data_IF_739342974307
#
_entry.id   IF_739342974307
#
_cell.length_a   1.000
_cell.length_b   1.000
_cell.length_c   1.000
_cell.angle_alpha   90.00
_cell.angle_beta   90.00
_cell.angle_gamma   90.00
#
_symmetry.space_group_name_H-M   'P 1'
#
loop_
_entity.id
_entity.type
_entity.pdbx_description
1 polymer ?
#
# COMPACT_ATOMS: atom_id res chain seq x y z
N UNK A 1 16.98 13.84 -33.39
CA UNK A 1 15.63 13.72 -32.34
C UNK A 1 15.87 12.53 -31.73
N UNK A 2 15.92 12.70 -29.89
CA UNK A 2 15.85 11.51 -29.68
C UNK A 2 14.63 11.03 -28.99
N UNK A 3 13.60 10.41 -29.53
CA UNK A 3 12.68 9.62 -28.99
C UNK A 3 12.47 9.43 -27.57
N UNK A 4 12.02 10.77 -26.70
CA UNK A 4 12.03 10.40 -25.59
C UNK A 4 11.49 9.18 -25.52
N UNK A 5 11.55 8.13 -24.40
CA UNK A 5 11.02 6.87 -24.23
C UNK A 5 9.91 7.24 -23.26
N UNK A 6 8.93 8.31 -23.06
CA UNK A 6 8.54 8.74 -21.87
C UNK A 6 7.07 8.33 -22.23
N UNK A 7 6.27 7.60 -21.59
CA UNK A 7 4.88 7.26 -21.78
C UNK A 7 4.04 7.88 -20.59
N UNK A 8 3.47 8.79 -20.24
CA UNK A 8 2.74 9.36 -19.16
C UNK A 8 1.38 7.88 -18.79
N UNK A 9 1.51 7.07 -19.57
CA UNK A 9 0.57 5.83 -18.84
C UNK A 9 1.53 4.95 -18.21
N UNK A 10 2.55 5.13 -18.39
CA UNK A 10 3.94 4.07 -18.13
C UNK A 10 4.18 4.90 -16.39
N UNK A 11 4.05 5.91 -16.38
CA UNK A 11 4.47 6.81 -15.71
C UNK A 11 3.24 6.71 -14.52
N UNK A 12 2.07 6.72 -14.89
CA UNK A 12 1.12 7.23 -14.15
C UNK A 12 0.84 5.51 -13.57
N UNK A 13 0.92 4.32 -14.09
CA UNK A 13 0.88 3.08 -13.28
C UNK A 13 1.82 2.52 -12.55
N UNK A 14 2.80 3.42 -12.37
CA UNK A 14 4.33 3.38 -11.62
C UNK A 14 3.60 3.62 -10.37
N UNK A 15 3.33 5.17 -10.59
CA UNK A 15 2.66 5.99 -9.19
C UNK A 15 1.65 4.82 -8.56
N UNK A 16 0.74 4.65 -9.67
CA UNK A 16 -0.24 3.63 -8.81
C UNK A 16 0.16 2.53 -8.05
N UNK A 17 1.14 1.85 -8.46
CA UNK A 17 1.43 0.39 -7.78
C UNK A 17 2.61 1.16 -6.74
N UNK A 18 3.14 2.57 -6.46
CA UNK A 18 4.16 2.58 -5.52
C UNK A 18 3.41 3.03 -4.37
N UNK A 19 2.07 3.75 -4.87
CA UNK A 19 1.17 4.03 -3.52
C UNK A 19 0.26 2.79 -3.05
N UNK A 20 0.06 1.94 -3.75
CA UNK A 20 -0.30 0.56 -3.50
C UNK A 20 0.56 0.02 -2.53
N UNK A 21 1.87 -0.32 -2.69
CA UNK A 21 2.76 -0.80 -2.16
C UNK A 21 3.37 -0.08 -0.64
N UNK A 22 3.09 1.17 -0.82
CA UNK A 22 3.23 2.02 0.36
C UNK A 22 2.34 1.94 1.21
N UNK A 23 1.43 1.86 0.86
CA UNK A 23 0.24 1.60 1.61
C UNK A 23 0.32 0.53 2.59
N UNK A 24 0.40 -1.09 1.47
CA UNK A 24 0.47 -2.31 2.41
C UNK A 24 1.78 -2.24 3.23
N UNK A 25 3.00 -1.90 2.89
CA UNK A 25 4.14 -1.95 4.14
C UNK A 25 3.98 -0.61 5.00
N UNK A 26 3.12 0.48 5.05
CA UNK A 26 2.46 1.19 6.27
C UNK A 26 1.69 -0.01 6.86
N UNK A 27 0.29 0.07 6.70
CA UNK A 27 -0.88 -1.00 7.14
C UNK A 27 0.05 -2.35 8.08
N UNK A 28 1.20 -2.71 7.56
CA UNK A 28 1.74 -3.72 8.47
C UNK A 28 2.98 -3.22 9.36
N UNK A 29 3.82 -2.43 9.25
CA UNK A 29 4.18 -1.72 10.01
C UNK A 29 3.62 -1.27 11.45
N UNK A 30 2.30 -0.43 11.10
CA UNK A 30 1.18 -0.32 12.41
C UNK A 30 1.16 -1.24 13.15
N UNK A 31 0.02 -2.42 12.52
CA UNK A 31 -0.39 -3.68 12.77
C UNK A 31 0.90 -4.30 13.57
N UNK A 32 1.94 -4.45 13.23
CA UNK A 32 3.34 -4.89 14.46
C UNK A 32 3.66 -3.83 15.42
N UNK A 33 3.39 -2.76 15.04
CA UNK A 33 3.56 -1.44 16.86
C UNK A 33 2.39 -1.69 17.62
N UNK A 34 1.01 -3.09 16.70
CA UNK A 34 0.46 -2.73 18.15
C UNK A 34 -0.94 -2.03 17.83
N UNK A 35 -0.89 -1.09 16.76
CA UNK A 35 -1.75 -0.31 16.42
C UNK A 35 -3.30 -1.15 15.72
N UNK A 36 -4.09 -1.35 16.38
CA UNK A 36 -5.72 -1.46 15.39
C UNK A 36 -6.17 -1.56 14.63
N UNK A 37 -6.64 -2.36 13.76
CA UNK A 37 -7.24 -2.29 12.41
C UNK A 37 -7.59 -1.41 11.72
N UNK A 38 -9.03 -1.06 12.44
CA UNK A 38 -9.72 0.36 12.47
C UNK A 38 -8.78 1.25 12.04
N UNK A 39 -7.65 1.62 12.98
CA UNK A 39 -7.15 3.15 12.90
C UNK A 39 -6.25 3.03 12.04
N UNK A 40 -5.66 1.47 11.53
CA UNK A 40 -4.61 1.40 10.49
C UNK A 40 -5.35 1.41 9.13
N UNK A 41 -6.58 0.85 9.07
CA UNK A 41 -7.76 1.06 7.87
C UNK A 41 -8.08 2.39 7.28
N UNK A 42 -8.34 3.44 8.49
CA UNK A 42 -8.70 4.65 8.40
C UNK A 42 -7.07 5.46 8.06
N UNK A 43 -5.80 5.18 8.44
CA UNK A 43 -4.66 5.71 8.56
C UNK A 43 -3.88 5.83 7.05
N UNK A 44 -4.31 4.86 6.59
CA UNK A 44 -3.95 3.97 5.30
C UNK A 44 -4.15 4.40 4.42
N UNK A 45 -6.12 4.22 4.24
CA UNK A 45 -6.85 4.22 3.11
C UNK A 45 -7.15 3.00 2.67
N UNK A 46 -6.97 1.86 3.42
CA UNK A 46 -7.25 0.56 3.08
C UNK A 46 -8.47 0.08 3.73
N UNK A 47 -9.46 -0.71 3.28
CA UNK A 47 -10.77 -1.58 3.42
C UNK A 47 -10.09 -2.60 5.71
N UNK A 48 -11.24 -2.46 6.25
CA UNK A 48 -10.70 -3.50 7.29
C UNK A 48 -10.46 -4.87 6.75
N UNK A 49 -11.15 -5.37 6.12
CA UNK A 49 -10.88 -6.55 5.42
C UNK A 49 -9.55 -6.73 4.79
N UNK A 50 -8.59 -5.77 4.24
CA UNK A 50 -7.52 -5.73 3.68
C UNK A 50 -6.35 -5.94 4.50
N UNK A 51 -6.58 -5.06 5.82
CA UNK A 51 -5.94 -4.36 6.45
C UNK A 51 -5.92 -6.31 8.04
N UNK A 52 -6.95 -6.98 7.93
CA UNK A 52 -7.02 -7.98 8.31
C UNK A 52 -6.28 -9.38 8.06
N UNK A 53 -6.66 -9.14 6.36
CA UNK A 53 -5.48 -10.24 5.48
C UNK A 53 -4.24 -9.71 5.59
N UNK A 54 -3.72 -8.51 5.71
CA UNK A 54 -2.15 -8.41 5.82
C UNK A 54 -1.46 -9.04 7.52
N UNK A 55 -2.63 -8.89 8.43
CA UNK A 55 -2.41 -9.10 9.29
C UNK A 55 -2.36 -10.88 9.28
N UNK A 56 -3.06 -11.39 8.77
CA UNK A 56 -3.45 -13.25 8.54
C UNK A 56 -1.96 -13.59 8.25
N UNK A 57 -1.38 -12.93 6.82
CA UNK A 57 -0.40 -12.93 6.66
C UNK A 57 1.14 -12.71 7.70
N UNK A 58 1.25 -12.09 7.85
CA UNK A 58 2.31 -11.46 9.59
C UNK A 58 2.55 -12.57 10.52
N UNK A 59 1.16 -13.68 10.81
CA UNK A 59 1.12 -13.87 12.19
C UNK A 59 1.98 -15.43 11.36
N UNK A 60 2.87 -15.66 10.71
CA UNK A 60 3.48 -16.74 10.57
C UNK A 60 4.45 -17.43 11.47
#
# INVERSE_FOLDING_TARGET
MSKTLYDPEVEKRGIEKDEEIKAKKSAENLLKLGVSEEIVAQGVGLTIEEVREIKKLLVH
#
